data_IF_216647321738
#
_entry.id   IF_216647321738
#
_cell.length_a   1.000
_cell.length_b   1.000
_cell.length_c   1.000
_cell.angle_alpha   90.00
_cell.angle_beta   90.00
_cell.angle_gamma   90.00
#
_symmetry.space_group_name_H-M   'P 1'
#
loop_
_entity.id
_entity.type
_entity.pdbx_description
1 polymer ?
#
# COMPACT_ATOMS: atom_id res chain seq x y z
N UNK A 1 6.67 11.45 2.49
CA UNK A 1 5.70 10.48 2.12
C UNK A 1 4.67 10.66 1.18
N UNK A 2 4.72 9.73 0.29
CA UNK A 2 4.17 10.03 -1.32
C UNK A 2 2.69 10.53 -0.71
N UNK A 3 1.99 11.84 -1.86
CA UNK A 3 0.93 11.98 -1.83
C UNK A 3 0.16 11.25 -2.54
N UNK A 4 -1.29 11.07 -1.78
CA UNK A 4 -1.97 9.80 -2.51
C UNK A 4 -3.13 10.64 -2.90
N UNK A 5 -3.56 10.21 -3.86
CA UNK A 5 -4.64 11.24 -4.95
C UNK A 5 -5.20 9.82 -5.45
N UNK A 6 -6.80 9.75 -5.41
CA UNK A 6 -7.48 8.88 -6.33
C UNK A 6 -7.24 8.58 -7.64
N UNK A 7 -7.29 7.73 -8.54
CA UNK A 7 -6.90 7.46 -9.88
C UNK A 7 -5.39 7.11 -10.07
N UNK A 8 -4.29 7.49 -8.95
CA UNK A 8 -2.91 7.31 -9.27
C UNK A 8 -2.56 6.02 -9.63
N UNK A 9 -1.56 6.12 -10.18
CA UNK A 9 -0.96 4.89 -10.82
C UNK A 9 -0.36 4.22 -9.81
N UNK A 10 -0.22 2.78 -9.26
CA UNK A 10 0.69 2.56 -8.18
C UNK A 10 1.01 1.00 -8.87
N UNK A 11 2.59 0.99 -8.95
CA UNK A 11 3.68 -0.22 -9.11
C UNK A 11 4.23 -0.92 -8.41
N UNK A 12 4.11 -2.00 -8.48
CA UNK A 12 4.46 -2.80 -7.63
C UNK A 12 5.45 -4.06 -7.54
N UNK A 13 6.75 -3.80 -7.86
CA UNK A 13 7.54 -4.41 -8.86
C UNK A 13 7.63 -6.13 -8.02
N UNK A 14 7.34 -6.96 -8.76
CA UNK A 14 7.46 -8.18 -8.32
C UNK A 14 8.75 -9.10 -8.53
N UNK A 15 9.08 -9.63 -8.25
CA UNK A 15 10.47 -10.75 -8.15
C UNK A 15 10.59 -11.59 -9.18
N UNK A 16 9.11 -11.84 -9.96
CA UNK A 16 9.55 -12.76 -11.32
C UNK A 16 9.39 -11.42 -12.63
N UNK A 17 9.46 -10.03 -12.26
CA UNK A 17 9.93 -9.55 -13.25
C UNK A 17 8.77 -9.00 -14.08
N UNK A 18 7.59 -9.50 -13.30
CA UNK A 18 6.35 -8.43 -14.11
C UNK A 18 5.95 -7.61 -12.99
N UNK A 19 5.57 -6.64 -13.00
CA UNK A 19 4.95 -5.74 -12.06
C UNK A 19 3.50 -6.01 -11.78
N UNK A 20 2.98 -5.64 -10.64
CA UNK A 20 1.48 -5.00 -10.66
C UNK A 20 1.25 -3.56 -11.11
N UNK A 21 0.30 -3.66 -11.45
CA UNK A 21 0.55 -2.35 -11.88
C UNK A 21 -1.56 -2.19 -11.14
N UNK A 22 -1.82 -0.98 -10.33
CA UNK A 22 -3.11 -0.81 -9.84
C UNK A 22 -3.41 0.72 -10.04
N UNK A 23 -4.82 0.84 -9.68
CA UNK A 23 -5.35 2.42 -9.43
C UNK A 23 -5.56 2.75 -8.12
N UNK A 24 -5.46 3.86 -7.53
CA UNK A 24 -5.96 4.20 -6.04
C UNK A 24 -7.58 4.87 -6.26
N UNK A 25 -8.85 3.54 -5.76
CA UNK A 25 -9.67 3.75 -6.03
C UNK A 25 -10.06 4.14 -4.69
N UNK A 26 -9.83 4.37 -3.67
CA UNK A 26 -9.87 4.81 -2.21
C UNK A 26 -9.16 5.13 -1.32
N UNK A 27 -9.14 6.12 -0.13
CA UNK A 27 -8.07 6.40 0.54
C UNK A 27 -8.87 5.71 2.14
N UNK A 28 -8.05 5.20 2.63
CA UNK A 28 -8.43 4.82 4.58
C UNK A 28 -7.06 5.63 5.38
N UNK A 29 -7.80 6.43 6.58
CA UNK A 29 -6.87 6.84 7.33
C UNK A 29 -6.89 5.87 8.62
N UNK A 30 -5.42 5.44 8.98
CA UNK A 30 -5.49 4.36 10.42
C UNK A 30 -4.94 4.99 11.29
N UNK A 31 -5.54 5.55 12.52
CA UNK A 31 -5.19 6.14 13.86
C UNK A 31 -4.07 4.86 14.52
N UNK A 32 -2.75 5.35 14.63
CA UNK A 32 -1.89 4.46 15.11
C UNK A 32 -1.53 5.11 16.82
N UNK A 33 -1.53 4.37 18.01
CA UNK A 33 -1.07 5.36 19.05
C UNK A 33 0.31 4.74 19.21
N UNK A 34 1.25 5.84 19.00
CA UNK A 34 2.86 5.59 19.44
C UNK A 34 3.20 6.33 20.49
N UNK A 35 3.75 5.20 21.57
CA UNK A 35 4.27 5.68 23.33
C UNK A 35 5.80 4.92 22.74
N UNK A 36 6.61 6.35 23.56
CA UNK A 36 7.79 6.59 23.97
C UNK A 36 8.08 6.83 25.15
N UNK A 37 9.39 6.06 25.66
CA UNK A 37 10.19 6.60 26.87
C UNK A 37 10.65 8.03 27.02
N UNK A 38 10.36 8.72 27.71
CA UNK A 38 11.49 10.31 27.59
C UNK A 38 12.69 9.87 28.79
N UNK A 39 13.34 10.29 27.86
CA UNK A 39 14.83 9.96 28.42
C UNK A 39 15.04 10.96 29.68
N UNK A 40 14.74 12.54 29.34
CA UNK A 40 14.85 13.19 30.31
C UNK A 40 14.17 12.85 31.51
N UNK A 41 13.20 12.71 31.76
CA UNK A 41 11.96 12.47 33.00
C UNK A 41 11.47 11.35 32.93
N UNK A 42 11.96 10.09 32.84
CA UNK A 42 11.41 8.75 32.52
C UNK A 42 10.10 8.26 32.02
N UNK A 43 9.33 9.47 32.27
CA UNK A 43 7.59 9.33 31.88
C UNK A 43 7.32 8.43 30.72
N UNK A 44 6.37 7.51 30.48
CA UNK A 44 5.91 7.75 29.14
C UNK A 44 4.69 8.11 28.46
N UNK A 45 5.33 8.63 27.21
CA UNK A 45 4.75 9.43 26.31
C UNK A 45 4.06 8.73 25.18
N UNK A 46 2.82 9.62 24.92
CA UNK A 46 2.13 8.77 24.03
C UNK A 46 1.22 9.75 22.88
N UNK A 47 1.32 9.51 21.74
CA UNK A 47 0.80 10.10 20.81
C UNK A 47 -0.18 9.45 19.58
N UNK A 48 -1.49 9.90 19.13
CA UNK A 48 -1.62 9.75 18.31
C UNK A 48 -1.54 10.04 16.73
N UNK A 49 -1.23 9.00 15.42
CA UNK A 49 -1.02 9.34 14.66
C UNK A 49 -1.77 9.08 13.45
N UNK A 50 -1.77 9.73 12.28
CA UNK A 50 -2.69 9.15 11.46
C UNK A 50 -1.77 9.24 10.49
N UNK A 51 -2.13 7.98 9.79
CA UNK A 51 -1.66 7.38 8.14
C UNK A 51 -2.75 7.19 7.26
N UNK A 52 -2.46 7.82 6.32
CA UNK A 52 -3.38 7.44 4.93
C UNK A 52 -2.96 6.29 4.41
N UNK A 53 -3.41 5.30 4.24
CA UNK A 53 -3.64 3.79 3.25
C UNK A 53 -4.12 4.06 1.69
N UNK A 54 -3.83 3.53 0.76
CA UNK A 54 -4.57 3.77 -0.37
C UNK A 54 -5.17 2.17 -0.53
N UNK A 55 -5.96 2.03 -1.11
CA UNK A 55 -6.98 1.30 -1.44
C UNK A 55 -6.54 1.01 -2.90
N UNK A 56 -6.39 -0.12 -3.46
CA UNK A 56 -6.05 -0.33 -4.64
C UNK A 56 -6.69 -1.19 -5.51
N UNK A 57 -6.89 -1.19 -6.60
CA UNK A 57 -7.42 -2.30 -7.57
C UNK A 57 -6.55 -2.20 -8.83
N UNK A 58 -6.01 -3.83 -8.80
CA UNK A 58 -5.08 -4.11 -10.24
C UNK A 58 -6.02 -4.25 -11.11
N UNK A 59 -5.15 -3.77 -12.31
CA UNK A 59 -5.75 -4.30 -13.72
C UNK A 59 -4.45 -4.83 -14.24
N UNK A 60 -3.50 -5.06 -14.41
CA UNK A 60 -2.15 -5.83 -15.01
C UNK A 60 -1.68 -6.07 -13.79
N UNK A 61 -0.81 -7.79 -14.12
CA UNK A 61 0.12 -8.68 -13.14
C UNK A 61 -0.44 -9.03 -12.01
N UNK A 62 -1.90 -9.15 -11.78
CA UNK A 62 -2.84 -9.83 -11.66
C UNK A 62 -4.38 -9.83 -11.54
N UNK A 63 -5.33 -10.54 -11.35
CA UNK A 63 -6.59 -10.28 -11.76
C UNK A 63 -6.78 -9.53 -12.28
N UNK A 64 -7.87 -8.76 -12.89
CA UNK A 64 -8.98 -7.19 -12.87
C UNK A 64 -9.86 -7.13 -11.82
N UNK A 65 -9.65 -6.42 -11.12
CA UNK A 65 -10.23 -6.02 -10.10
C UNK A 65 -9.89 -6.50 -8.59
N UNK A 66 -8.66 -7.64 -8.21
CA UNK A 66 -7.80 -7.78 -7.31
C UNK A 66 -7.50 -6.54 -6.59
N UNK A 67 -8.05 -6.79 -5.22
CA UNK A 67 -7.90 -5.45 -4.49
C UNK A 67 -6.69 -5.34 -3.18
N UNK A 68 -5.92 -4.79 -2.94
CA UNK A 68 -5.21 -4.40 -1.87
C UNK A 68 -4.96 -3.33 -1.32
N UNK A 69 -4.54 -3.14 -0.51
CA UNK A 69 -4.15 -2.10 0.72
C UNK A 69 -2.56 -1.88 1.22
N UNK A 70 -2.34 -0.75 1.23
CA UNK A 70 -1.00 0.15 1.32
C UNK A 70 -0.48 1.17 2.10
N UNK A 71 0.16 1.05 2.67
CA UNK A 71 0.19 2.34 3.42
C UNK A 71 1.04 3.39 2.51
N UNK A 72 0.79 4.71 2.66
CA UNK A 72 1.88 5.79 1.56
C UNK A 72 2.76 5.58 2.27
N UNK A 73 3.42 5.41 3.35
CA UNK A 73 4.63 6.04 3.52
C UNK A 73 5.77 4.63 2.73
N UNK A 74 5.39 3.19 2.41
CA UNK A 74 5.53 2.45 1.78
C UNK A 74 6.11 2.85 -0.05
N UNK A 75 5.17 3.75 -0.02
CA UNK A 75 5.48 4.58 -1.58
C UNK A 75 6.26 5.52 -1.39
N UNK A 76 6.69 5.81 -3.21
CA UNK A 76 7.70 7.02 -3.62
C UNK A 76 6.79 7.53 -4.62
N UNK A 77 7.13 8.99 -4.87
CA UNK A 77 6.33 9.21 -5.98
C UNK A 77 7.61 9.11 -7.30
N UNK A 78 7.58 8.89 -8.69
CA UNK A 78 8.33 8.46 -9.79
C UNK A 78 7.47 9.86 -10.61
N UNK A 79 8.29 9.91 -11.37
CA UNK A 79 7.65 10.98 -12.61
C UNK A 79 8.25 9.64 -14.22
N UNK A 80 7.23 9.85 -14.69
CA UNK A 80 7.78 8.87 -16.02
C UNK A 80 7.19 9.35 -17.43
N UNK A 81 7.77 9.98 -18.31
CA UNK A 81 6.59 10.50 -19.44
C UNK A 81 5.80 11.41 -18.79
N UNK A 82 6.11 12.41 -18.27
CA UNK A 82 5.25 13.21 -17.56
C UNK A 82 4.40 12.88 -16.31
N UNK A 83 4.21 11.42 -16.33
CA UNK A 83 3.18 11.28 -15.17
C UNK A 83 3.71 10.42 -13.90
N UNK A 84 2.60 11.16 -13.09
CA UNK A 84 3.07 10.69 -12.05
C UNK A 84 3.12 8.98 -11.71
N UNK A 85 3.83 8.55 -10.70
CA UNK A 85 3.69 6.98 -10.96
C UNK A 85 3.73 7.10 -8.88
N UNK A 86 3.36 6.14 -8.58
CA UNK A 86 3.92 5.57 -7.21
C UNK A 86 4.05 4.15 -7.00
N UNK A 87 5.32 4.18 -6.78
CA UNK A 87 6.36 2.68 -6.81
C UNK A 87 6.69 2.89 -5.51
N UNK A 88 6.53 1.34 -5.44
CA UNK A 88 7.07 0.73 -3.88
C UNK A 88 8.72 0.79 -3.10
N UNK A 89 8.81 1.47 -2.49
CA UNK A 89 10.25 1.73 -2.03
C UNK A 89 10.86 0.48 -1.85
N UNK A 90 12.36 0.25 -2.18
CA UNK A 90 12.93 -0.63 -1.99
C UNK A 90 13.12 -1.54 -0.57
N UNK A 91 13.00 -0.40 -0.19
CA UNK A 91 13.44 -1.43 1.14
C UNK A 91 11.88 -2.41 2.00
N UNK A 92 10.75 -2.01 0.81
CA UNK A 92 9.90 -3.11 1.55
C UNK A 92 9.59 -3.95 0.21
N UNK A 93 10.26 -4.13 -0.62
CA UNK A 93 10.31 -5.53 -1.96
C UNK A 93 9.78 -6.81 -1.12
N UNK A 94 11.08 -7.07 -0.04
CA UNK A 94 10.43 -8.24 0.62
C UNK A 94 9.16 -8.30 0.97
N UNK A 95 8.62 -7.77 1.71
CA UNK A 95 7.33 -8.05 2.30
C UNK A 95 6.35 -8.12 0.95
N UNK A 96 5.84 -7.64 -0.09
CA UNK A 96 5.54 -8.26 -1.62
C UNK A 96 5.97 -9.11 -2.25
N UNK A 97 6.23 -10.76 -2.27
CA UNK A 97 6.91 -11.11 -2.66
C UNK A 97 5.55 -11.77 -3.28
N UNK A 98 5.95 -13.41 -4.17
CA UNK A 98 4.80 -14.02 -4.53
C UNK A 98 3.88 -14.66 -3.88
N UNK A 99 4.38 -14.69 -2.80
CA UNK A 99 3.05 -15.41 -1.58
C UNK A 99 2.42 -14.10 -1.06
N UNK A 100 2.83 -12.68 -0.94
CA UNK A 100 1.71 -11.84 -0.61
C UNK A 100 0.75 -11.46 -1.61
N UNK A 101 1.24 -11.74 -3.30
CA UNK A 101 0.62 -12.06 -4.14
C UNK A 101 -0.63 -12.68 -4.11
N UNK A 102 -0.02 -14.18 -4.08
CA UNK A 102 -1.05 -15.40 -3.76
C UNK A 102 -2.27 -14.69 -3.02
N UNK A 103 -1.60 -14.63 -1.30
CA UNK A 103 -2.89 -13.85 -0.44
C UNK A 103 -3.51 -12.84 -1.45
N UNK A 104 -3.40 -12.09 -1.69
CA UNK A 104 -4.13 -10.66 -2.25
C UNK A 104 -5.34 -11.33 -2.99
N UNK A 105 -4.92 -12.12 -3.90
CA UNK A 105 -5.79 -12.74 -4.81
C UNK A 105 -7.18 -13.52 -4.14
N UNK A 106 -6.39 -14.85 -3.21
CA UNK A 106 -7.18 -15.38 -2.55
C UNK A 106 -8.70 -14.36 -1.22
N UNK A 107 -7.42 -13.20 -1.08
CA UNK A 107 -8.87 -12.21 -0.17
C UNK A 107 -9.81 -11.52 -0.65
N UNK A 108 -9.14 -11.15 -2.04
CA UNK A 108 -10.24 -10.49 -2.78
C UNK A 108 -11.51 -11.32 -3.92
N UNK A 109 -11.01 -13.25 -3.68
CA UNK A 109 -11.85 -13.85 -4.60
C UNK A 109 -12.89 -13.92 -3.44
N UNK A 110 -12.29 -14.75 -2.28
CA UNK A 110 -12.96 -14.80 -1.12
C UNK A 110 -14.53 -13.62 -0.66
N UNK A 111 -14.16 -12.60 -0.52
CA UNK A 111 -14.97 -11.27 -0.45
C UNK A 111 -15.65 -11.07 -1.47
N UNK A 112 -15.43 -11.25 -2.75
CA UNK A 112 -16.26 -11.46 -4.03
C UNK A 112 -17.50 -12.62 -3.71
N UNK A 113 -17.07 -13.89 -2.97
CA UNK A 113 -17.76 -14.90 -3.22
C UNK A 113 -18.90 -14.20 -2.21
N UNK A 114 -18.50 -13.65 -0.96
CA UNK A 114 -19.26 -13.36 0.35
C UNK A 114 -20.36 -11.70 -0.17
N UNK A 115 -19.99 -11.55 -1.23
CA UNK A 115 -20.92 -10.50 -1.85
C UNK A 115 -21.87 -10.84 -2.54
N UNK A 116 -21.94 -12.04 -2.95
CA UNK A 116 -22.86 -12.23 -3.87
C UNK A 116 -24.05 -13.29 -3.03
#
# INVERSE_FOLDING_TARGET
MAYLKKDDLVIIPSASGANIQARVVDMQFRRFRRSWKDKATGETKSRWKSVPYAVCECFLGAPIGTEFVIPGYKLKNETKDGEKLLVLRDQYAAEFSGHWIEKMIEDSRAKREVAQ
#
